data_IF_504361475481
#
_entry.id   IF_504361475481
#
_cell.length_a   1.000
_cell.length_b   1.000
_cell.length_c   1.000
_cell.angle_alpha   90.00
_cell.angle_beta   90.00
_cell.angle_gamma   90.00
#
_symmetry.space_group_name_H-M   'P 1'
#
loop_
_entity.id
_entity.type
_entity.pdbx_description
1 polymer ?
#
# COMPACT_ATOMS: atom_id res chain seq x y z
N UNK A 1 4.76 -28.89 -11.57
CA UNK A 1 4.95 -27.81 -10.40
C UNK A 1 5.02 -26.88 -10.70
N UNK A 2 4.64 -26.32 -12.28
CA UNK A 2 4.72 -24.71 -12.84
C UNK A 2 4.04 -24.61 -13.48
N UNK A 3 2.57 -25.34 -14.04
CA UNK A 3 1.57 -24.67 -14.96
C UNK A 3 0.44 -24.29 -14.51
N UNK A 4 0.03 -24.23 -13.01
CA UNK A 4 -1.08 -23.54 -12.38
C UNK A 4 -0.67 -22.07 -11.95
N UNK A 5 0.55 -21.57 -11.90
CA UNK A 5 1.06 -20.23 -11.40
C UNK A 5 0.27 -19.12 -12.27
N UNK A 6 0.13 -19.47 -13.92
CA UNK A 6 -0.28 -18.04 -14.54
C UNK A 6 -2.05 -18.16 -14.61
N UNK A 7 -2.62 -19.24 -14.45
CA UNK A 7 -4.43 -19.19 -13.95
C UNK A 7 -4.45 -18.62 -12.88
N UNK A 8 -3.84 -18.93 -12.29
CA UNK A 8 -4.11 -18.20 -10.68
C UNK A 8 -4.00 -16.48 -11.13
N UNK A 9 -2.46 -16.60 -11.36
CA UNK A 9 -2.66 -14.93 -11.56
C UNK A 9 -3.31 -14.01 -12.42
N UNK A 10 -4.26 -14.54 -13.54
CA UNK A 10 -5.18 -14.30 -14.46
C UNK A 10 -5.96 -14.26 -13.87
N UNK A 11 -6.98 -15.22 -13.07
CA UNK A 11 -7.89 -14.76 -12.45
C UNK A 11 -7.86 -14.32 -11.01
N UNK A 12 -6.52 -13.82 -10.26
CA UNK A 12 -7.02 -12.62 -9.38
C UNK A 12 -6.70 -11.46 -10.00
N UNK A 13 -5.72 -11.22 -11.10
CA UNK A 13 -5.99 -9.89 -11.76
C UNK A 13 -6.83 -9.37 -12.66
N UNK A 14 -7.91 -10.38 -12.77
CA UNK A 14 -9.17 -10.05 -13.41
C UNK A 14 -10.18 -10.00 -12.74
N UNK A 15 -10.04 -10.60 -10.80
CA UNK A 15 -11.32 -10.73 -9.91
C UNK A 15 -10.34 -8.69 -9.63
N UNK A 16 -9.57 -8.57 -9.36
CA UNK A 16 -8.79 -7.07 -8.66
C UNK A 16 -8.96 -6.32 -9.09
N UNK A 17 -8.69 -6.53 -10.60
CA UNK A 17 -9.22 -5.10 -11.81
C UNK A 17 -10.78 -4.84 -11.86
N UNK A 18 -11.73 -5.72 -11.82
CA UNK A 18 -13.38 -5.23 -11.59
C UNK A 18 -13.52 -4.78 -10.17
N UNK A 19 -13.16 -5.60 -9.01
CA UNK A 19 -12.94 -4.36 -7.89
C UNK A 19 -12.36 -3.18 -7.73
N UNK A 20 -11.03 -2.95 -8.18
CA UNK A 20 -10.55 -1.55 -8.64
C UNK A 20 -11.34 -0.47 -9.11
N UNK A 21 -11.84 -1.11 -10.63
CA UNK A 21 -12.72 -0.69 -11.09
C UNK A 21 -14.29 -0.27 -10.83
N UNK A 22 -14.78 -0.90 -9.68
CA UNK A 22 -16.03 -0.70 -9.07
C UNK A 22 -15.70 -0.10 -8.08
N UNK A 23 -14.34 0.43 -7.02
CA UNK A 23 -13.98 1.50 -6.00
C UNK A 23 -13.41 2.88 -6.61
N UNK A 24 -13.39 3.13 -8.23
CA UNK A 24 -12.67 4.09 -8.29
C UNK A 24 -13.81 5.18 -8.61
N UNK A 25 -13.71 6.14 -7.94
CA UNK A 25 -14.54 7.17 -7.91
C UNK A 25 -14.02 8.62 -9.08
N UNK A 26 -12.74 8.29 -9.62
CA UNK A 26 -12.79 9.54 -10.72
C UNK A 26 -11.25 9.44 -9.52
N UNK A 27 -11.07 9.24 -8.43
CA UNK A 27 -10.14 9.98 -7.54
C UNK A 27 -8.68 8.99 -7.50
N UNK A 28 -8.82 7.70 -8.26
CA UNK A 28 -7.92 6.51 -8.46
C UNK A 28 -8.01 5.40 -7.15
N UNK A 29 -7.10 4.49 -6.87
CA UNK A 29 -7.17 3.55 -5.85
C UNK A 29 -6.04 3.38 -5.24
N UNK A 30 -6.51 3.15 -3.64
CA UNK A 30 -4.64 2.96 -3.18
C UNK A 30 -4.93 1.45 -2.86
N UNK A 31 -3.66 0.09 -2.98
CA UNK A 31 -4.09 -1.31 -2.76
C UNK A 31 -3.11 -1.44 -1.52
N UNK A 32 -3.09 -1.72 -0.32
CA UNK A 32 -2.52 -1.97 0.84
C UNK A 32 -2.41 -3.29 1.14
N UNK A 33 -1.19 -3.62 1.50
CA UNK A 33 -0.43 -4.67 1.71
C UNK A 33 0.34 -4.74 3.29
N UNK A 34 1.23 -6.16 4.29
CA UNK A 34 1.43 -5.91 5.06
C UNK A 34 2.69 -5.70 4.89
N UNK A 35 3.93 -6.77 3.69
CA UNK A 35 4.99 -6.82 3.60
C UNK A 35 5.20 -6.89 1.67
N UNK A 36 6.04 -6.39 1.30
CA UNK A 36 6.73 -6.35 0.43
C UNK A 36 7.55 -8.35 -0.06
N UNK A 37 6.84 -8.52 -1.09
CA UNK A 37 7.33 -10.15 -1.71
C UNK A 37 6.88 -11.92 -1.53
N UNK A 38 5.55 -11.43 -0.60
CA UNK A 38 4.44 -12.86 -0.86
C UNK A 38 4.00 -12.96 -2.44
N UNK A 39 3.32 -14.29 -2.53
CA UNK A 39 2.36 -13.93 -3.95
C UNK A 39 1.58 -13.28 -3.67
N UNK A 40 1.12 -12.72 -2.39
CA UNK A 40 -0.61 -11.28 -2.87
C UNK A 40 0.19 -10.18 -3.14
N UNK A 41 1.61 -9.76 -3.00
CA UNK A 41 2.20 -8.92 -3.19
C UNK A 41 2.87 -8.76 -4.60
N UNK A 42 3.38 -9.85 -5.06
CA UNK A 42 3.72 -9.80 -6.32
C UNK A 42 2.34 -9.88 -7.18
N UNK A 43 1.46 -10.27 -6.99
CA UNK A 43 0.12 -10.28 -7.54
C UNK A 43 -0.36 -8.50 -7.65
N UNK A 44 -0.30 -7.79 -6.71
CA UNK A 44 -0.71 -6.27 -6.33
C UNK A 44 0.05 -5.44 -7.22
N UNK A 45 1.38 -5.93 -7.33
CA UNK A 45 2.23 -5.36 -8.33
C UNK A 45 1.69 -5.04 -9.68
N UNK A 46 1.30 -6.63 -10.15
CA UNK A 46 0.44 -6.14 -11.75
C UNK A 46 -0.71 -5.85 -11.72
N UNK A 47 -1.37 -4.96 -10.66
CA UNK A 47 -2.20 -3.84 -10.64
C UNK A 47 -1.71 -2.45 -10.85
N UNK A 48 -0.22 -2.06 -10.65
CA UNK A 48 0.47 -0.97 -11.29
C UNK A 48 -0.13 -0.52 -12.61
N UNK A 49 0.19 -1.76 -13.88
CA UNK A 49 -0.54 -1.35 -15.05
C UNK A 49 -1.71 -1.25 -15.23
N UNK A 50 -2.48 -0.91 -14.02
CA UNK A 50 -3.87 -0.12 -14.29
C UNK A 50 -3.64 1.45 -14.06
N UNK A 51 -4.15 2.20 -14.81
CA UNK A 51 -4.36 3.34 -14.23
C UNK A 51 -4.95 3.74 -13.12
N UNK A 52 -3.93 4.94 -12.39
CA UNK A 52 -4.58 5.35 -11.43
C UNK A 52 -4.42 4.38 -10.14
N UNK A 53 -3.64 3.29 -10.45
CA UNK A 53 -3.24 2.41 -9.09
C UNK A 53 -2.21 2.60 -8.62
N UNK A 54 -2.29 2.87 -7.50
CA UNK A 54 -0.63 2.68 -6.27
C UNK A 54 -0.75 2.16 -5.20
N UNK A 55 0.22 0.97 -5.15
CA UNK A 55 0.36 0.11 -4.54
C UNK A 55 1.36 0.44 -3.59
N UNK A 56 1.16 -0.59 -2.08
CA UNK A 56 1.74 0.18 -0.80
C UNK A 56 2.00 -1.18 -0.16
N UNK A 57 3.23 -1.19 0.18
CA UNK A 57 3.59 -2.58 1.48
C UNK A 57 4.08 -1.87 2.60
N UNK A 58 3.99 -3.08 3.79
CA UNK A 58 4.57 -2.84 4.83
C UNK A 58 3.39 -1.73 5.76
N UNK A 59 2.12 -1.48 5.14
CA UNK A 59 1.01 -0.68 6.24
C UNK A 59 1.30 -1.11 7.72
N UNK A 60 1.03 0.07 8.11
CA UNK A 60 0.90 0.14 9.89
C UNK A 60 -0.43 1.23 10.15
N UNK A 61 -0.84 1.16 11.44
CA UNK A 61 -1.48 2.54 12.08
C UNK A 61 -1.04 4.13 11.96
N UNK A 62 -0.21 4.68 12.18
CA UNK A 62 0.00 5.64 11.42
C UNK A 62 -0.17 6.15 10.09
N UNK A 63 0.32 4.94 9.35
CA UNK A 63 0.37 5.32 7.63
C UNK A 63 -1.29 5.11 7.80
N UNK A 64 -2.30 4.04 7.84
CA UNK A 64 -3.93 4.05 7.54
C UNK A 64 -4.54 5.46 7.85
N UNK A 65 -4.21 5.70 9.41
CA UNK A 65 -4.61 7.29 10.03
C UNK A 65 -4.44 8.38 9.07
N UNK A 66 -3.06 8.24 8.60
CA UNK A 66 -2.74 9.43 7.99
C UNK A 66 -3.14 9.88 6.34
N UNK A 67 -3.08 8.28 5.51
CA UNK A 67 -4.03 8.29 4.54
C UNK A 67 -5.61 8.03 4.65
N UNK A 68 -6.35 7.82 5.48
CA UNK A 68 -7.82 8.61 5.91
C UNK A 68 -7.91 9.85 6.30
N UNK A 69 -6.52 10.45 6.85
CA UNK A 69 -6.78 11.97 6.97
C UNK A 69 -6.79 12.83 5.82
N UNK A 70 -6.13 12.40 4.98
CA UNK A 70 -5.97 12.77 3.22
C UNK A 70 -6.83 12.48 2.22
N UNK A 71 -7.79 11.43 2.17
CA UNK A 71 -8.46 10.77 1.32
C UNK A 71 -9.03 11.87 0.35
N UNK A 72 -9.77 12.81 1.01
CA UNK A 72 -10.58 13.92 0.84
C UNK A 72 -10.11 15.26 0.64
N UNK A 73 -8.61 15.62 0.36
CA UNK A 73 -7.69 16.56 0.40
C UNK A 73 -6.57 16.26 -0.37
N UNK A 74 -6.45 15.34 -1.01
CA UNK A 74 -5.37 15.29 -1.58
C UNK A 74 -4.89 14.76 -2.86
N UNK A 75 -4.61 14.32 -4.24
CA UNK A 75 -4.53 13.99 -4.97
C UNK A 75 -3.89 11.89 -4.43
N UNK A 76 -4.12 11.15 -4.94
CA UNK A 76 -3.70 9.49 -4.29
C UNK A 76 -2.10 9.82 -4.39
N UNK A 77 -1.38 10.54 -5.59
CA UNK A 77 0.27 10.02 -5.03
C UNK A 77 0.69 10.63 -4.06
N UNK A 78 0.03 11.88 -3.57
CA UNK A 78 0.57 13.10 -2.83
C UNK A 78 0.05 11.81 -1.23
N UNK A 79 -1.23 11.53 -1.33
CA UNK A 79 -1.89 10.83 -0.07
C UNK A 79 -0.53 10.13 0.43
N UNK A 80 -0.41 9.24 -0.60
CA UNK A 80 0.32 7.88 -0.45
C UNK A 80 2.01 8.30 0.01
N UNK A 81 2.20 9.11 -0.90
CA UNK A 81 3.67 9.66 0.14
C UNK A 81 3.60 10.47 1.27
N UNK A 82 2.73 10.90 1.81
CA UNK A 82 2.37 11.87 3.17
C UNK A 82 2.37 10.61 4.15
N UNK A 83 1.43 9.65 3.96
CA UNK A 83 1.49 8.14 4.79
C UNK A 83 2.24 7.48 4.45
N UNK A 84 3.39 6.93 3.67
CA UNK A 84 4.68 6.62 3.68
C UNK A 84 5.55 7.19 4.81
N UNK A 85 5.58 8.41 4.41
CA UNK A 85 6.45 9.35 5.75
C UNK A 85 5.79 9.49 7.38
N UNK A 86 4.77 9.50 7.19
CA UNK A 86 4.01 9.21 8.28
C UNK A 86 4.39 7.69 9.11
N UNK A 87 4.33 6.88 8.18
CA UNK A 87 4.39 5.12 8.87
C UNK A 87 5.75 5.36 9.02
N UNK A 88 6.86 5.75 8.68
CA UNK A 88 8.39 5.17 8.60
C UNK A 88 8.65 6.64 10.01
N UNK A 89 7.99 7.64 9.71
CA UNK A 89 8.37 8.50 10.90
C UNK A 89 7.90 7.83 12.48
N UNK A 90 7.30 7.20 12.59
CA UNK A 90 6.78 6.19 13.99
C UNK A 90 7.27 4.82 14.02
N UNK A 91 8.25 4.34 13.49
CA UNK A 91 9.08 3.40 13.38
C UNK A 91 10.68 3.78 14.11
N UNK A 92 10.58 3.58 14.94
CA UNK A 92 11.39 4.23 16.21
C UNK A 92 11.76 3.00 17.40
N UNK A 93 13.47 3.19 17.04
CA UNK A 93 13.54 2.13 18.67
C UNK A 93 13.19 3.15 20.05
N UNK A 94 12.94 2.54 21.38
CA UNK A 94 12.93 3.36 22.01
C UNK A 94 14.15 4.12 22.72
N UNK A 95 15.24 2.95 22.58
CA UNK A 95 16.46 2.61 23.53
C UNK A 95 17.40 4.35 22.92
N UNK A 96 17.03 4.35 21.53
CA UNK A 96 17.42 6.19 21.11
C UNK A 96 17.08 7.10 21.65
N UNK A 97 16.13 6.72 21.93
CA UNK A 97 15.21 7.78 23.05
C UNK A 97 15.74 8.35 24.46
N UNK A 98 15.82 7.07 25.12
CA UNK A 98 16.35 7.01 26.00
C UNK A 98 17.66 7.12 26.68
N UNK A 99 18.73 6.57 25.81
CA UNK A 99 20.14 7.06 25.31
C UNK A 99 20.59 8.57 25.57
N UNK A 100 19.87 9.29 24.59
CA UNK A 100 20.19 11.16 24.23
C UNK A 100 19.67 12.04 25.77
N UNK A 101 19.02 11.03 26.62
CA UNK A 101 18.30 11.77 27.49
C UNK A 101 18.92 11.42 29.22
N UNK A 102 20.40 10.62 29.13
CA UNK A 102 21.08 10.22 29.43
C UNK A 102 22.80 10.92 29.36
N UNK A 103 22.57 12.31 29.03
CA UNK A 103 23.65 12.77 28.45
C UNK A 103 23.56 14.13 29.73
#
# INVERSE_FOLDING_TARGET
MYQNSTDDLYHFTSGANKIVKSLDQGMGVAVLTDMFGGTPSNLALSLLDLKNVEVMAGVNLPLLIKLISLRDKKSLQESMKEAQEAGQRYINLASHFLAASSE
#
